data_IF_545379021409
#
_entry.id   IF_545379021409
#
_cell.length_a   1.000
_cell.length_b   1.000
_cell.length_c   1.000
_cell.angle_alpha   90.00
_cell.angle_beta   90.00
_cell.angle_gamma   90.00
#
_symmetry.space_group_name_H-M   'P 1'
#
loop_
_entity.id
_entity.type
_entity.pdbx_description
1 polymer ?
#
# COMPACT_ATOMS: atom_id res chain seq x y z
N UNK A 1 -8.59 9.54 -6.69
CA UNK A 1 -9.69 9.27 -5.69
C UNK A 1 -9.25 8.42 -5.02
N UNK A 2 -9.11 9.26 -3.30
CA UNK A 2 -8.30 8.53 -2.47
C UNK A 2 -9.23 7.34 -1.92
N UNK A 3 -10.71 7.21 -2.12
CA UNK A 3 -11.78 5.91 -1.65
C UNK A 3 -11.14 4.90 -2.21
N UNK A 4 -10.53 4.82 -3.80
CA UNK A 4 -10.05 3.29 -4.26
C UNK A 4 -9.48 2.68 -3.39
N UNK A 5 -8.14 3.52 -3.16
CA UNK A 5 -6.81 3.01 -2.48
C UNK A 5 -7.28 2.67 -0.99
N UNK A 6 -8.11 3.36 -0.05
CA UNK A 6 -8.98 2.65 1.16
C UNK A 6 -9.38 1.64 1.28
N UNK A 7 -10.32 1.19 0.15
CA UNK A 7 -10.56 0.16 -0.19
C UNK A 7 -10.32 -1.24 -0.05
N UNK A 8 -9.36 -1.15 -0.79
CA UNK A 8 -8.09 -1.78 -1.22
C UNK A 8 -7.38 -2.39 0.38
N UNK A 9 -6.89 -1.21 0.77
CA UNK A 9 -6.52 -1.58 2.08
C UNK A 9 -7.18 -2.47 3.32
N UNK A 10 -8.26 -1.79 3.02
CA UNK A 10 -9.22 -2.12 4.30
C UNK A 10 -9.45 -4.10 4.13
N UNK A 11 -9.87 -4.22 2.62
CA UNK A 11 -10.51 -5.30 2.03
C UNK A 11 -9.07 -6.68 2.54
N UNK A 12 -7.78 -6.30 2.26
CA UNK A 12 -6.48 -7.38 2.72
C UNK A 12 -6.27 -7.02 3.65
N UNK A 13 -6.64 -6.21 4.72
CA UNK A 13 -6.70 -5.73 6.41
C UNK A 13 -7.63 -7.13 6.57
N UNK A 14 -9.11 -6.75 6.68
CA UNK A 14 -10.01 -7.75 7.18
C UNK A 14 -9.27 -9.08 6.96
N UNK A 15 -8.64 -9.52 5.42
CA UNK A 15 -8.96 -10.88 4.83
C UNK A 15 -7.99 -11.09 5.76
N UNK A 16 -6.70 -10.91 6.02
CA UNK A 16 -5.44 -10.93 6.87
C UNK A 16 -5.66 -11.40 8.24
N UNK A 17 -6.81 -10.46 9.07
CA UNK A 17 -7.12 -10.69 10.17
C UNK A 17 -7.94 -11.99 10.50
N UNK A 18 -8.62 -12.36 9.21
CA UNK A 18 -9.58 -13.52 9.39
C UNK A 18 -8.65 -15.01 8.85
N UNK A 19 -6.92 -14.67 8.24
CA UNK A 19 -6.63 -15.77 8.14
C UNK A 19 -6.01 -16.18 9.46
N UNK A 20 -5.42 -14.84 10.56
CA UNK A 20 -4.74 -14.89 11.60
C UNK A 20 -5.45 -15.86 12.67
N UNK A 21 -6.90 -16.17 12.60
CA UNK A 21 -7.64 -16.34 13.60
C UNK A 21 -7.58 -17.73 13.32
N UNK A 22 -7.85 -18.27 11.66
CA UNK A 22 -8.10 -19.51 11.65
C UNK A 22 -6.95 -20.43 11.46
N UNK A 23 -5.32 -19.86 11.38
CA UNK A 23 -3.99 -20.44 11.55
C UNK A 23 -3.70 -20.57 12.77
N UNK A 24 -3.99 -22.43 12.84
CA UNK A 24 -3.16 -22.88 14.00
C UNK A 24 -1.64 -23.21 14.12
N UNK A 25 -1.14 -22.93 12.81
CA UNK A 25 0.17 -23.45 12.28
C UNK A 25 0.95 -22.10 12.73
N UNK A 26 2.10 -21.87 13.61
CA UNK A 26 2.96 -20.38 14.12
C UNK A 26 3.93 -20.23 12.74
N UNK A 27 3.88 -20.77 11.47
CA UNK A 27 4.20 -20.13 9.88
C UNK A 27 3.24 -19.64 9.28
N UNK A 28 1.80 -20.18 9.05
CA UNK A 28 0.90 -19.53 8.95
C UNK A 28 0.83 -17.68 9.57
N UNK A 29 0.78 -18.03 10.97
CA UNK A 29 0.98 -17.09 11.74
C UNK A 29 2.17 -15.64 11.42
N UNK A 30 2.89 -16.19 11.36
CA UNK A 30 4.25 -15.24 10.71
C UNK A 30 3.96 -14.89 9.84
N UNK A 31 3.65 -15.69 8.41
CA UNK A 31 3.33 -14.99 7.14
C UNK A 31 1.69 -13.80 7.43
N UNK A 32 0.96 -14.69 8.03
CA UNK A 32 -0.13 -13.32 8.16
C UNK A 32 0.42 -11.96 8.68
N UNK A 33 1.23 -11.82 9.84
CA UNK A 33 2.17 -11.04 10.06
C UNK A 33 2.93 -9.89 8.88
N UNK A 34 3.49 -10.33 8.83
CA UNK A 34 4.63 -9.85 7.29
C UNK A 34 3.08 -9.07 6.65
N UNK A 35 2.18 -9.46 6.33
CA UNK A 35 1.16 -9.12 5.35
C UNK A 35 0.55 -8.06 6.11
N UNK A 36 -0.22 -8.02 7.04
CA UNK A 36 -0.28 -6.92 7.77
C UNK A 36 0.38 -5.60 7.78
N UNK A 37 1.69 -6.10 8.33
CA UNK A 37 3.12 -5.33 8.78
C UNK A 37 3.13 -4.46 7.23
N UNK A 38 2.86 -4.98 5.84
CA UNK A 38 3.04 -4.20 4.65
C UNK A 38 2.27 -3.43 3.88
N UNK A 39 0.91 -3.92 4.10
CA UNK A 39 -0.45 -3.46 4.36
C UNK A 39 -0.43 -1.82 4.67
N UNK A 40 -0.11 -1.91 6.00
CA UNK A 40 0.51 -0.82 6.83
C UNK A 40 1.51 0.18 6.14
N UNK A 41 2.42 -0.29 5.95
CA UNK A 41 3.39 0.67 5.24
C UNK A 41 3.40 1.37 3.89
N UNK A 42 2.60 0.06 3.35
CA UNK A 42 1.82 0.65 2.15
C UNK A 42 0.65 1.91 2.45
N UNK A 43 0.09 1.52 3.43
CA UNK A 43 -1.13 2.90 3.78
C UNK A 43 -0.42 4.18 4.26
N UNK A 44 0.59 3.90 4.83
CA UNK A 44 1.70 5.13 5.34
C UNK A 44 2.19 5.73 4.03
N UNK A 45 2.64 5.29 3.16
CA UNK A 45 3.22 5.84 2.28
C UNK A 45 2.37 6.58 1.09
N UNK A 46 1.17 5.99 0.91
CA UNK A 46 -0.10 6.92 0.46
C UNK A 46 -0.49 7.92 1.03
N UNK A 47 -0.56 8.10 2.55
CA UNK A 47 -0.78 8.84 3.27
C UNK A 47 -0.01 9.96 2.78
N UNK A 48 1.96 9.87 3.05
CA UNK A 48 2.51 10.66 2.65
C UNK A 48 2.79 11.21 1.51
N UNK A 49 2.60 10.46 0.52
CA UNK A 49 1.98 11.04 -1.26
C UNK A 49 1.06 11.54 -1.19
N UNK A 50 0.36 11.15 -0.51
CA UNK A 50 -0.87 12.32 -0.50
C UNK A 50 -0.74 13.75 -0.07
N UNK A 51 0.32 14.05 1.01
CA UNK A 51 0.11 15.26 1.68
C UNK A 51 1.75 15.86 0.46
N UNK A 52 2.31 14.99 -0.13
CA UNK A 52 3.68 15.62 -0.50
C UNK A 52 3.43 15.87 -2.24
N UNK A 53 1.76 15.18 -3.06
CA UNK A 53 1.75 15.48 -4.07
C UNK A 53 2.28 16.64 -5.23
N UNK A 54 2.36 17.49 -4.16
CA UNK A 54 3.18 18.76 -4.53
C UNK A 54 4.16 19.24 -3.68
N UNK A 55 5.26 19.62 -4.08
CA UNK A 55 6.22 20.21 -3.17
C UNK A 55 6.31 21.78 -3.84
N UNK A 56 5.93 22.88 -3.13
CA UNK A 56 5.51 22.97 -1.63
C UNK A 56 3.80 22.64 -1.88
N UNK A 57 3.49 22.98 -0.79
CA UNK A 57 1.74 22.26 -0.51
C UNK A 57 0.91 23.29 -0.95
N UNK A 58 1.91 24.43 -0.63
CA UNK A 58 0.64 25.55 -1.26
C UNK A 58 0.54 25.49 -3.07
N UNK A 59 1.28 25.10 -3.63
CA UNK A 59 1.08 24.88 -4.97
C UNK A 59 0.12 24.04 -5.32
N UNK A 60 -0.90 23.64 -4.39
CA UNK A 60 -1.61 22.59 -4.33
C UNK A 60 -3.36 23.42 -4.89
N UNK A 61 -3.01 25.04 -4.38
CA UNK A 61 -4.24 25.73 -4.43
C UNK A 61 -3.54 26.99 -5.14
N UNK A 62 -2.64 27.29 -5.12
CA UNK A 62 -1.90 28.42 -6.20
C UNK A 62 -1.29 27.74 -7.80
N UNK A 63 -2.02 27.65 -8.76
CA UNK A 63 -1.18 26.99 -9.81
C UNK A 63 -0.24 28.20 -10.19
N UNK A 64 0.01 28.79 -9.76
CA UNK A 64 0.61 30.48 -10.62
C UNK A 64 2.17 30.32 -10.01
N UNK A 65 2.72 29.49 -8.85
CA UNK A 65 4.03 29.35 -8.37
C UNK A 65 5.24 28.92 -9.21
N UNK A 66 5.64 29.80 -9.55
CA UNK A 66 6.86 29.35 -10.92
C UNK A 66 8.01 28.11 -9.48
N UNK A 67 7.98 27.14 -10.26
CA UNK A 67 8.69 25.93 -9.36
C UNK A 67 8.19 25.01 -8.31
N UNK A 68 6.84 25.03 -8.41
CA UNK A 68 6.07 23.75 -7.89
C UNK A 68 6.49 22.38 -8.37
N UNK A 69 7.35 21.31 -8.03
CA UNK A 69 7.23 20.09 -8.46
C UNK A 69 6.64 18.99 -7.77
N UNK A 70 5.26 18.96 -8.94
CA UNK A 70 3.85 17.84 -8.50
C UNK A 70 4.82 16.17 -8.97
N UNK A 71 4.88 15.18 -7.87
CA UNK A 71 4.57 14.15 -8.39
C UNK A 71 3.44 13.75 -9.92
N UNK A 72 3.99 12.91 -10.37
CA UNK A 72 3.28 12.03 -11.57
C UNK A 72 2.62 11.29 -11.15
N UNK A 73 0.82 11.12 -10.99
CA UNK A 73 0.43 10.80 -10.46
C UNK A 73 0.15 9.40 -10.92
N UNK A 74 0.48 8.59 -12.27
CA UNK A 74 0.76 7.43 -13.02
C UNK A 74 1.74 6.77 -11.84
N UNK A 75 2.95 7.22 -12.13
CA UNK A 75 3.89 6.83 -11.25
C UNK A 75 3.50 5.83 -10.11
N UNK A 76 3.08 6.86 -9.13
CA UNK A 76 2.76 6.09 -8.05
C UNK A 76 1.49 5.68 -8.47
N UNK A 77 0.89 4.83 -8.79
CA UNK A 77 -0.36 3.95 -9.22
C UNK A 77 0.42 3.50 -9.79
N UNK A 78 1.36 2.95 -10.71
CA UNK A 78 2.41 2.18 -11.29
C UNK A 78 3.23 1.50 -10.11
N UNK A 79 3.55 1.77 -9.39
CA UNK A 79 4.53 1.49 -8.57
C UNK A 79 3.84 0.96 -7.06
N UNK A 80 2.18 1.44 -6.75
CA UNK A 80 1.72 0.62 -5.96
C UNK A 80 1.04 -0.66 -6.39
N UNK A 81 0.95 -0.79 -8.10
CA UNK A 81 0.32 -1.48 -8.74
C UNK A 81 1.33 -2.73 -8.50
N UNK A 82 2.91 -2.66 -8.70
CA UNK A 82 3.57 -3.10 -8.96
C UNK A 82 4.57 -4.13 -7.43
N UNK A 83 4.28 -3.05 -6.45
CA UNK A 83 4.41 -3.77 -4.95
C UNK A 83 3.14 -4.32 -4.53
N UNK A 84 1.88 -4.33 -4.91
CA UNK A 84 0.78 -5.28 -4.65
C UNK A 84 0.74 -6.27 -5.17
N UNK A 85 1.55 -6.76 -6.16
CA UNK A 85 2.10 -7.66 -7.53
C UNK A 85 2.89 -8.64 -6.88
N UNK A 86 3.95 -7.64 -6.81
CA UNK A 86 4.91 -8.26 -5.98
C UNK A 86 4.95 -9.26 -3.96
N UNK A 87 3.89 -8.52 -3.49
CA UNK A 87 3.29 -9.46 -2.25
C UNK A 87 2.75 -10.52 -2.82
N UNK A 88 1.53 -10.40 -3.63
CA UNK A 88 0.90 -11.55 -3.75
C UNK A 88 1.85 -12.85 -4.93
N UNK A 89 2.82 -12.54 -5.56
CA UNK A 89 3.90 -13.16 -5.87
C UNK A 89 4.78 -13.91 -4.73
N UNK A 90 4.86 -13.00 -3.45
CA UNK A 90 5.52 -13.27 -2.19
C UNK A 90 4.95 -14.64 -1.78
N UNK A 91 3.84 -14.28 -1.38
CA UNK A 91 2.88 -15.56 -0.58
C UNK A 91 2.41 -16.47 -1.32
N UNK A 92 1.99 -16.57 -2.64
CA UNK A 92 2.56 -17.80 -3.57
C UNK A 92 3.76 -18.30 -3.23
N UNK A 93 4.87 -17.74 -3.87
CA UNK A 93 6.60 -18.74 -3.62
C UNK A 93 6.51 -18.92 -2.06
N UNK A 94 6.16 -18.54 -1.05
CA UNK A 94 6.20 -19.00 0.26
C UNK A 94 5.12 -20.43 0.18
N UNK A 95 4.16 -20.59 0.20
CA UNK A 95 3.56 -21.35 -0.05
C UNK A 95 4.06 -22.50 -0.98
N UNK A 96 4.70 -22.38 -2.03
CA UNK A 96 5.37 -23.36 -3.03
C UNK A 96 6.62 -23.78 -2.32
N UNK A 97 7.05 -23.01 -1.23
CA UNK A 97 8.34 -23.65 -0.62
C UNK A 97 8.43 -24.77 0.72
N UNK A 98 7.36 -24.67 1.06
CA UNK A 98 7.50 -25.38 2.64
C UNK A 98 5.76 -25.65 2.41
#
# INVERSE_FOLDING_TARGET
>A
MPSYALTHLFVKLSISLQYLRISVMRFEKLLCYVLISFIVLQSITYCVLAFTLCTPFEAMWNRHMPGAKCINITVMYSVGLCLTIAMDFAILLFRYLF
#
